data_IF_750327353580
#
_entry.id   IF_750327353580
#
_cell.length_a   1.000
_cell.length_b   1.000
_cell.length_c   1.000
_cell.angle_alpha   90.00
_cell.angle_beta   90.00
_cell.angle_gamma   90.00
#
_symmetry.space_group_name_H-M   'P 1'
#
loop_
_entity.id
_entity.type
_entity.pdbx_description
1 polymer ?
#
# COMPACT_ATOMS: atom_id res chain seq x y z
N UNK A 1 19.96 21.10 23.83
CA UNK A 1 19.32 21.34 23.13
C UNK A 1 17.63 21.36 23.30
N UNK A 2 17.57 22.97 24.12
CA UNK A 2 15.81 23.17 24.61
C UNK A 2 15.22 23.81 23.93
N UNK A 3 15.32 24.14 22.52
CA UNK A 3 14.18 24.86 21.65
C UNK A 3 13.87 23.74 20.74
N UNK A 4 13.93 22.13 20.66
CA UNK A 4 13.73 21.38 19.59
C UNK A 4 12.18 20.81 20.40
N UNK A 5 11.59 20.95 18.93
CA UNK A 5 10.36 19.96 18.84
C UNK A 5 10.31 19.03 18.30
N UNK A 6 9.86 17.48 18.52
CA UNK A 6 9.84 16.63 18.47
C UNK A 6 8.96 15.83 18.21
N UNK A 7 7.61 15.12 17.22
CA UNK A 7 6.43 14.48 17.12
C UNK A 7 7.07 13.17 16.81
N UNK A 8 6.49 12.07 16.75
CA UNK A 8 6.66 10.56 16.09
C UNK A 8 5.07 10.28 16.53
N UNK A 9 4.78 9.45 15.34
CA UNK A 9 3.53 8.45 15.10
C UNK A 9 3.88 7.56 14.73
N UNK A 10 2.97 6.35 14.77
CA UNK A 10 3.06 5.01 14.20
C UNK A 10 1.59 4.65 14.40
N UNK A 11 0.85 4.14 13.38
CA UNK A 11 -0.01 3.44 13.26
C UNK A 11 -0.20 2.01 12.23
N UNK A 12 -0.78 0.84 12.90
CA UNK A 12 -0.53 -0.38 12.42
C UNK A 12 -2.54 -0.40 11.37
N UNK A 13 -2.36 -1.14 10.26
CA UNK A 13 -3.76 -0.99 9.67
C UNK A 13 -3.30 -2.16 9.20
N UNK A 14 -4.56 -2.85 8.86
CA UNK A 14 -4.80 -4.51 8.44
C UNK A 14 -6.18 -4.19 7.35
N UNK A 15 -5.81 -5.03 6.01
CA UNK A 15 -7.18 -5.03 5.09
C UNK A 15 -8.36 -5.77 5.45
N UNK A 16 -9.31 -5.29 5.77
CA UNK A 16 -10.58 -5.81 6.17
C UNK A 16 -11.33 -6.64 4.69
N UNK A 17 -12.04 -7.40 5.40
CA UNK A 17 -12.51 -8.55 4.75
C UNK A 17 -13.75 -8.02 3.74
N UNK A 18 -14.34 -6.82 4.42
CA UNK A 18 -15.43 -6.44 3.77
C UNK A 18 -15.06 -5.34 2.57
N UNK A 19 -13.67 -4.76 3.09
CA UNK A 19 -12.99 -4.25 1.90
C UNK A 19 -12.73 -5.01 0.82
N UNK A 20 -12.22 -5.66 1.07
CA UNK A 20 -12.52 -6.88 -0.21
C UNK A 20 -13.84 -7.52 -0.78
N UNK A 21 -14.35 -7.96 -0.27
CA UNK A 21 -15.51 -7.90 -0.25
C UNK A 21 -16.15 -6.93 -1.72
N UNK A 22 -15.89 -6.06 -0.67
CA UNK A 22 -16.72 -4.95 -1.89
C UNK A 22 -16.16 -4.21 -3.21
N UNK A 23 -14.74 -4.67 -3.31
CA UNK A 23 -14.07 -4.81 -4.79
C UNK A 23 -14.43 -6.00 -5.36
N UNK A 24 -14.88 -7.46 -4.34
CA UNK A 24 -15.04 -8.60 -5.19
C UNK A 24 -16.49 -8.08 -6.11
N UNK A 25 -17.10 -7.72 -5.31
CA UNK A 25 -18.63 -7.40 -5.93
C UNK A 25 -18.59 -6.35 -7.07
N UNK A 26 -17.37 -5.48 -7.06
CA UNK A 26 -17.13 -5.10 -8.46
C UNK A 26 -16.65 -5.50 -9.75
N UNK A 27 -15.90 -6.80 -9.61
CA UNK A 27 -15.99 -7.52 -10.72
C UNK A 27 -13.99 -7.28 -10.27
N UNK A 28 -13.56 -6.99 -9.50
CA UNK A 28 -11.98 -7.18 -9.02
C UNK A 28 -11.93 -8.31 -8.39
N UNK A 29 -10.61 -8.80 -9.19
CA UNK A 29 -10.15 -10.36 -8.11
C UNK A 29 -9.53 -9.88 -6.61
N UNK A 30 -9.74 -10.67 -6.03
CA UNK A 30 -9.29 -10.67 -4.30
C UNK A 30 -7.40 -10.02 -4.58
N UNK A 31 -6.46 -10.76 -5.72
CA UNK A 31 -5.92 -9.98 -5.93
C UNK A 31 -4.91 -8.80 -6.30
N UNK A 32 -6.52 -8.36 -6.99
CA UNK A 32 -6.62 -6.93 -7.38
C UNK A 32 -6.81 -5.97 -6.40
N UNK A 33 -7.63 -6.27 -6.10
CA UNK A 33 -8.27 -5.46 -4.54
C UNK A 33 -7.02 -5.42 -3.53
N UNK A 34 -6.82 -6.42 -3.26
CA UNK A 34 -5.41 -6.32 -2.25
C UNK A 34 -4.22 -5.22 -2.90
N UNK A 35 -4.18 -5.50 -4.28
CA UNK A 35 -2.45 -4.84 -5.01
C UNK A 35 -3.30 -2.96 -4.42
N UNK A 36 -4.68 -2.59 -5.25
CA UNK A 36 -5.39 -1.42 -5.36
C UNK A 36 -4.89 -1.06 -4.07
N UNK A 37 -5.27 -1.42 -2.92
CA UNK A 37 -5.53 -0.44 -1.14
C UNK A 37 -4.15 -1.07 -0.87
N UNK A 38 -3.21 -2.13 -1.32
CA UNK A 38 -1.79 -1.65 -0.80
C UNK A 38 -0.99 -0.55 -1.95
N UNK A 39 -1.40 -0.79 -2.71
CA UNK A 39 -0.75 0.52 -4.03
C UNK A 39 -1.31 1.56 -2.84
N UNK A 40 -2.59 1.81 -2.74
CA UNK A 40 -3.06 3.55 -2.13
C UNK A 40 -2.45 3.80 -0.91
N UNK A 41 -1.93 2.75 -0.28
CA UNK A 41 -1.59 2.61 1.50
C UNK A 41 0.13 3.27 1.08
N UNK A 42 0.76 2.96 0.19
CA UNK A 42 2.26 3.12 -0.18
C UNK A 42 1.97 4.78 -1.03
N UNK A 43 1.13 5.39 -1.56
CA UNK A 43 1.15 6.58 -2.65
C UNK A 43 1.73 7.72 -2.04
N UNK A 44 1.73 8.06 -1.35
CA UNK A 44 2.62 9.36 -0.48
C UNK A 44 4.17 8.91 -0.41
N UNK A 45 4.35 7.74 0.15
CA UNK A 45 5.86 7.58 -0.03
C UNK A 45 5.87 6.99 -1.47
N UNK A 46 5.58 6.44 -2.47
CA UNK A 46 5.76 7.08 -4.16
C UNK A 46 5.98 7.96 -4.81
N UNK A 47 5.20 9.06 -4.34
CA UNK A 47 5.22 10.30 -4.45
C UNK A 47 6.53 11.26 -4.44
N UNK A 48 7.25 10.59 -3.16
CA UNK A 48 8.62 11.12 -2.59
C UNK A 48 9.71 10.63 -3.37
N UNK A 49 9.62 9.46 -4.45
CA UNK A 49 10.39 8.74 -5.18
C UNK A 49 10.32 9.47 -6.63
N UNK A 50 11.53 9.76 -7.38
CA UNK A 50 11.52 9.82 -8.94
C UNK A 50 10.77 8.98 -9.23
N UNK A 51 10.20 9.61 -10.42
CA UNK A 51 9.33 9.04 -11.37
C UNK A 51 9.48 7.20 -11.85
N UNK A 52 10.77 7.52 -12.64
CA UNK A 52 11.54 6.06 -12.85
C UNK A 52 11.96 5.15 -11.99
N UNK A 53 11.76 5.17 -10.34
CA UNK A 53 12.14 4.20 -9.69
C UNK A 53 10.77 4.00 -8.42
N UNK A 54 9.72 4.81 -8.80
CA UNK A 54 8.20 4.65 -8.34
C UNK A 54 7.64 3.65 -8.96
N UNK A 55 7.73 3.52 -10.44
CA UNK A 55 6.94 2.81 -11.36
C UNK A 55 7.68 0.71 -11.20
N UNK A 56 9.04 1.42 -10.39
CA UNK A 56 10.03 -0.08 -10.74
C UNK A 56 9.41 -0.58 -9.20
N UNK A 57 9.51 0.16 -8.48
CA UNK A 57 8.96 -0.22 -6.48
C UNK A 57 7.42 -0.06 -6.64
N UNK A 58 6.60 0.00 -7.71
CA UNK A 58 5.29 -0.89 -7.61
C UNK A 58 4.81 -1.81 -8.00
N UNK A 59 6.12 -2.65 -9.02
CA UNK A 59 6.26 -3.48 -9.86
C UNK A 59 6.51 -4.55 -8.79
N UNK A 60 7.64 -4.31 -8.35
CA UNK A 60 8.51 -5.44 -7.40
C UNK A 60 7.23 -5.49 -6.25
N UNK A 61 6.40 -4.51 -5.60
CA UNK A 61 5.73 -4.67 -4.43
C UNK A 61 4.51 -5.90 -5.00
N UNK A 62 4.02 -5.82 -6.19
CA UNK A 62 3.26 -6.75 -6.71
C UNK A 62 3.26 -8.04 -7.01
N UNK A 63 4.82 -8.13 -7.52
CA UNK A 63 5.29 -9.51 -7.39
C UNK A 63 5.53 -10.17 -6.43
N UNK A 64 5.86 -9.29 -5.20
CA UNK A 64 6.23 -9.54 -3.74
C UNK A 64 4.49 -10.28 -2.68
N UNK A 65 3.55 -9.50 -3.57
CA UNK A 65 2.15 -9.61 -2.88
C UNK A 65 1.48 -11.25 -3.60
N UNK A 66 2.33 -11.24 -4.99
CA UNK A 66 1.18 -12.29 -5.57
C UNK A 66 2.02 -13.85 -5.00
N UNK A 67 3.32 -13.83 -4.18
CA UNK A 67 4.03 -14.79 -3.20
C UNK A 67 3.54 -15.02 -1.95
N UNK A 68 2.79 -13.75 -1.28
CA UNK A 68 3.15 -14.26 -0.12
C UNK A 68 1.38 -14.07 0.51
N UNK A 69 0.25 -13.85 -0.52
CA UNK A 69 -0.94 -13.66 0.10
C UNK A 69 -1.45 -15.76 0.15
N UNK A 70 -1.13 -16.11 1.13
CA UNK A 70 -1.08 -17.33 1.42
C UNK A 70 -1.99 -18.15 2.80
#
# INVERSE_FOLDING_TARGET
>A
NTTAQVEHEATTSKIGEDQIFYCNQRGLSTQDAVNMIVNGYCKEVFKQLPMEFAVEAQKLLGVSLEGSVG
#
